data_IF_246720761944
#
_entry.id   IF_246720761944
#
_cell.length_a   1.000
_cell.length_b   1.000
_cell.length_c   1.000
_cell.angle_alpha   90.00
_cell.angle_beta   90.00
_cell.angle_gamma   90.00
#
_symmetry.space_group_name_H-M   'P 1'
#
loop_
_entity.id
_entity.type
_entity.pdbx_description
1 polymer ?
#
# COMPACT_ATOMS: atom_id res chain seq x y z
N UNK A 1 7.50 -23.22 -13.53
CA UNK A 1 5.94 -22.97 -12.32
C UNK A 1 6.37 -21.26 -12.23
N UNK A 2 5.35 -20.47 -12.75
CA UNK A 2 5.61 -19.15 -11.95
C UNK A 2 4.69 -19.41 -10.29
N UNK A 3 5.71 -19.10 -9.59
CA UNK A 3 5.38 -19.50 -8.21
C UNK A 3 4.52 -17.84 -8.35
N UNK A 4 3.30 -17.86 -8.23
CA UNK A 4 2.00 -16.96 -7.50
C UNK A 4 2.60 -16.46 -6.23
N UNK A 5 3.58 -15.93 -5.83
CA UNK A 5 4.33 -15.42 -4.76
C UNK A 5 2.76 -15.06 -3.98
N UNK A 6 2.21 -15.79 -2.96
CA UNK A 6 1.37 -15.58 -2.11
C UNK A 6 1.08 -14.27 -1.43
N UNK A 7 0.55 -12.99 -2.08
CA UNK A 7 1.12 -12.01 -2.09
C UNK A 7 0.49 -11.56 -1.04
N UNK A 8 -1.16 -11.99 -0.18
CA UNK A 8 -1.13 -11.63 1.45
C UNK A 8 -0.25 -12.19 2.46
N UNK A 9 0.53 -13.37 1.83
CA UNK A 9 1.25 -14.19 3.00
C UNK A 9 2.53 -13.13 3.02
N UNK A 10 2.82 -12.74 1.79
CA UNK A 10 4.24 -11.62 2.18
C UNK A 10 4.07 -10.49 2.67
N UNK A 11 2.96 -10.01 2.52
CA UNK A 11 2.55 -8.80 3.43
C UNK A 11 2.38 -8.81 4.82
N UNK A 12 1.82 -10.12 4.73
CA UNK A 12 1.77 -9.82 6.48
C UNK A 12 3.58 -10.47 6.98
N UNK A 13 4.12 -11.23 6.41
CA UNK A 13 5.35 -11.62 6.70
C UNK A 13 6.43 -10.01 6.67
N UNK A 14 6.49 -9.44 5.68
CA UNK A 14 6.77 -8.10 5.96
C UNK A 14 6.10 -7.36 6.82
N UNK A 15 4.98 -7.08 7.40
CA UNK A 15 4.30 -6.36 8.57
C UNK A 15 4.85 -7.06 9.56
N UNK A 16 4.94 -8.06 10.00
CA UNK A 16 5.55 -9.06 11.12
C UNK A 16 7.04 -8.75 11.46
N UNK A 17 7.70 -8.62 10.19
CA UNK A 17 9.37 -9.01 10.49
C UNK A 17 9.69 -8.29 10.57
N UNK A 18 9.41 -7.16 9.20
CA UNK A 18 10.21 -5.99 8.60
C UNK A 18 9.42 -4.48 9.27
N UNK A 19 8.20 -4.69 9.80
CA UNK A 19 7.36 -3.42 9.83
C UNK A 19 6.72 -2.78 8.60
N UNK A 20 6.97 -3.78 7.60
CA UNK A 20 6.80 -2.61 6.22
C UNK A 20 5.28 -2.97 5.88
N UNK A 21 4.34 -2.22 5.75
CA UNK A 21 3.07 -2.54 5.66
C UNK A 21 2.79 -1.62 4.07
N UNK A 22 2.10 -2.37 2.90
CA UNK A 22 1.87 -2.42 1.03
C UNK A 22 0.59 -2.46 1.39
N UNK A 23 -0.24 -1.93 1.55
CA UNK A 23 -1.56 -1.08 1.29
C UNK A 23 -1.84 -0.48 0.12
N UNK A 24 -2.39 -0.53 -0.68
CA UNK A 24 -3.54 0.02 -2.03
C UNK A 24 -4.51 1.16 -1.45
N UNK A 25 -3.97 2.16 -1.87
CA UNK A 25 -4.63 3.75 -1.51
C UNK A 25 -6.46 3.56 -1.54
N UNK A 26 -7.05 2.72 -2.42
CA UNK A 26 -8.42 2.48 -2.26
C UNK A 26 -8.85 0.95 -1.54
N UNK A 27 -7.84 0.42 -0.53
CA UNK A 27 -8.54 -0.54 0.25
C UNK A 27 -10.08 -0.39 0.71
N UNK A 28 -10.79 -1.70 0.65
CA UNK A 28 -11.84 -1.33 1.29
C UNK A 28 -12.33 -1.57 2.20
N UNK A 29 -11.12 -1.85 3.16
CA UNK A 29 -10.96 -2.02 4.39
C UNK A 29 -10.75 -0.73 4.94
N UNK A 30 -9.87 0.56 4.23
CA UNK A 30 -9.66 1.80 4.89
C UNK A 30 -10.95 2.32 4.89
N UNK A 31 -11.48 3.17 5.67
CA UNK A 31 -12.20 4.49 5.88
C UNK A 31 -11.66 5.73 5.39
N UNK A 32 -12.39 6.94 4.48
CA UNK A 32 -12.05 7.81 3.98
C UNK A 32 -10.80 8.06 4.86
N UNK A 33 -11.20 8.66 6.31
CA UNK A 33 -9.79 9.54 6.98
C UNK A 33 -8.23 8.76 6.39
N UNK A 34 -8.68 7.35 6.85
CA UNK A 34 -7.32 6.64 6.64
C UNK A 34 -6.49 6.69 5.30
N UNK A 35 -7.97 6.55 4.59
CA UNK A 35 -6.98 6.78 2.99
C UNK A 35 -6.41 8.23 2.68
N UNK A 36 -7.07 9.15 3.30
CA UNK A 36 -6.33 10.63 3.32
C UNK A 36 -5.26 10.97 3.95
N UNK A 37 -4.82 10.41 5.17
CA UNK A 37 -4.15 9.87 5.72
C UNK A 37 -2.58 8.73 5.14
N UNK A 38 -2.70 7.99 4.34
CA UNK A 38 -2.11 7.21 3.56
C UNK A 38 -2.09 8.01 2.48
N UNK A 39 -2.63 8.74 1.61
CA UNK A 39 -2.17 9.33 0.73
C UNK A 39 -1.14 10.35 0.79
N UNK A 40 -1.19 11.81 2.17
CA UNK A 40 -0.72 12.32 2.53
C UNK A 40 1.20 11.88 2.96
N UNK A 41 0.68 10.75 3.31
CA UNK A 41 1.99 10.50 3.73
C UNK A 41 3.20 10.04 2.82
N UNK A 42 1.94 9.22 1.80
CA UNK A 42 2.80 8.86 0.69
C UNK A 42 3.20 10.05 -0.16
N UNK A 43 2.49 11.26 -0.41
CA UNK A 43 2.87 12.28 -0.72
C UNK A 43 3.98 13.01 -0.61
N UNK A 44 3.97 12.74 0.78
CA UNK A 44 5.50 13.10 2.07
C UNK A 44 6.64 12.37 1.29
N UNK A 45 6.58 11.07 1.31
CA UNK A 45 7.59 10.57 1.25
C UNK A 45 8.10 10.22 -0.25
N UNK A 46 7.17 9.75 -1.62
CA UNK A 46 7.20 9.72 -3.01
C UNK A 46 7.07 10.73 -4.02
N UNK A 47 6.63 12.19 -3.17
CA UNK A 47 5.53 13.00 -3.95
C UNK A 47 4.54 12.92 -4.34
N UNK A 48 3.75 13.55 -5.21
CA UNK A 48 2.34 13.87 -5.41
C UNK A 48 2.54 12.84 -6.45
N UNK A 49 1.44 11.63 -6.38
CA UNK A 49 1.28 10.74 -7.32
C UNK A 49 0.53 11.76 -9.09
N UNK A 50 1.59 10.93 -9.93
CA UNK A 50 1.20 11.04 -10.89
C UNK A 50 0.23 10.74 -11.78
N UNK A 51 -0.60 11.74 -11.94
CA UNK A 51 -2.34 11.26 -12.24
C UNK A 51 -1.65 10.55 -13.69
N UNK A 52 -1.59 8.64 -14.29
CA UNK A 52 -1.18 8.28 -14.94
C UNK A 52 -2.64 8.81 -15.93
N UNK A 53 -1.96 9.70 -16.59
CA UNK A 53 -2.87 10.51 -17.99
C UNK A 53 -2.27 9.47 -18.79
N UNK A 54 -3.38 8.42 -19.21
CA UNK A 54 -2.79 7.38 -20.11
C UNK A 54 -3.58 6.00 -20.13
#
# INVERSE_FOLDING_TARGET
MPQTLDLDRLKREGWRQQGLLVVSAEDSRLDWVERQLLNQIAERLYGKREHAHG
#
